data_IF_973991987337
#
_entry.id   IF_973991987337
#
_cell.length_a   1.000
_cell.length_b   1.000
_cell.length_c   1.000
_cell.angle_alpha   90.00
_cell.angle_beta   90.00
_cell.angle_gamma   90.00
#
_symmetry.space_group_name_H-M   'P 1'
#
loop_
_entity.id
_entity.type
_entity.pdbx_description
1 polymer ?
#
# COMPACT_ATOMS: atom_id res chain seq x y z
N UNK A 1 5.76 -9.23 8.51
CA UNK A 1 5.34 -7.63 9.07
C UNK A 1 4.66 -7.43 7.86
N UNK A 2 3.38 -7.46 7.31
CA UNK A 2 2.26 -6.77 6.23
C UNK A 2 2.40 -5.31 6.62
N UNK A 3 2.30 -4.45 5.79
CA UNK A 3 2.45 -3.13 5.86
C UNK A 3 0.93 -2.54 6.37
N UNK A 4 0.22 -3.34 5.64
CA UNK A 4 -1.40 -3.59 5.61
C UNK A 4 -1.81 -3.81 6.83
N UNK A 5 -1.36 -4.68 7.97
CA UNK A 5 -1.93 -5.63 8.97
C UNK A 5 -1.60 -4.61 10.17
N UNK A 6 0.20 -4.08 10.01
CA UNK A 6 0.48 -3.39 10.93
C UNK A 6 0.07 -2.24 11.00
N UNK A 7 -0.92 -1.76 9.98
CA UNK A 7 -1.61 -0.34 10.05
C UNK A 7 -3.20 -0.53 10.47
N UNK A 8 -3.64 -1.49 9.76
CA UNK A 8 -5.44 -1.42 10.36
C UNK A 8 -5.95 -3.02 11.10
N UNK A 9 -6.57 -2.53 12.34
CA UNK A 9 -7.54 -3.61 12.23
C UNK A 9 -8.59 -3.28 13.67
N UNK A 10 -9.82 -2.68 13.50
CA UNK A 10 -11.05 -2.79 14.24
C UNK A 10 -11.19 -4.29 14.39
N UNK A 11 -10.94 -4.70 15.86
CA UNK A 11 -11.50 -5.62 16.76
C UNK A 11 -12.60 -5.05 17.29
N UNK A 12 -13.98 -5.71 17.05
CA UNK A 12 -14.70 -5.29 17.88
C UNK A 12 -14.68 -5.70 19.50
N UNK A 13 -14.67 -4.76 19.79
CA UNK A 13 -14.49 -4.80 21.45
C UNK A 13 -15.51 -5.50 22.18
N UNK A 14 -15.43 -7.09 22.38
CA UNK A 14 -16.16 -7.49 23.41
C UNK A 14 -16.00 -6.77 24.66
N UNK A 15 -17.02 -6.05 25.39
CA UNK A 15 -16.77 -5.51 26.70
C UNK A 15 -16.71 -6.13 27.63
N UNK A 16 -16.08 -7.33 27.28
CA UNK A 16 -16.44 -8.38 28.68
C UNK A 16 -14.96 -9.43 29.16
N UNK A 17 -14.04 -9.09 28.19
CA UNK A 17 -12.88 -9.40 28.50
C UNK A 17 -11.92 -8.59 28.96
N UNK A 18 -11.54 -8.85 30.35
CA UNK A 18 -9.84 -8.37 30.51
C UNK A 18 -8.76 -8.19 30.23
N UNK A 19 -8.00 -7.64 29.59
CA UNK A 19 -6.82 -7.72 28.98
C UNK A 19 -5.71 -8.53 30.24
N UNK A 20 -5.58 -9.44 30.25
CA UNK A 20 -4.66 -10.40 31.42
C UNK A 20 -3.16 -10.39 29.89
N UNK A 21 -2.59 -9.27 30.39
CA UNK A 21 -1.37 -8.59 29.96
C UNK A 21 -0.31 -9.91 30.47
N UNK A 22 0.00 -11.35 30.05
CA UNK A 22 0.72 -12.27 30.59
C UNK A 22 0.74 -13.47 29.14
N UNK A 23 2.14 -12.97 28.32
CA UNK A 23 2.92 -14.41 27.42
C UNK A 23 2.89 -13.69 26.05
N UNK A 24 4.01 -13.14 25.77
CA UNK A 24 4.52 -12.23 24.68
C UNK A 24 5.36 -13.26 23.90
N UNK A 25 5.21 -14.53 23.25
CA UNK A 25 5.86 -15.05 22.26
C UNK A 25 5.11 -15.75 21.26
N UNK A 26 4.13 -15.76 20.84
CA UNK A 26 3.07 -15.79 19.65
C UNK A 26 2.50 -14.60 18.79
N UNK A 27 2.45 -13.41 19.58
CA UNK A 27 1.11 -12.59 18.82
C UNK A 27 1.82 -11.65 17.72
N UNK A 28 0.51 -11.95 16.54
CA UNK A 28 0.57 -11.17 15.85
C UNK A 28 1.24 -9.75 15.73
N UNK A 29 2.09 -9.33 14.89
CA UNK A 29 2.57 -8.00 14.88
C UNK A 29 1.62 -6.92 15.47
N UNK A 30 2.13 -6.22 16.31
CA UNK A 30 0.48 -4.92 17.11
C UNK A 30 0.24 -4.01 15.86
N UNK A 31 -1.11 -4.69 16.15
CA UNK A 31 -2.03 -3.43 15.07
C UNK A 31 -2.14 -2.17 15.75
N UNK A 32 -2.14 -0.88 15.26
CA UNK A 32 -1.51 -0.17 15.45
C UNK A 32 -2.83 1.17 15.37
N UNK A 33 -3.96 1.01 14.38
CA UNK A 33 -4.84 2.80 14.10
C UNK A 33 -5.85 3.09 15.10
N UNK A 34 -6.27 1.92 16.16
CA UNK A 34 -6.94 1.90 17.53
C UNK A 34 -6.26 2.69 18.40
N UNK A 35 -5.14 2.74 18.82
CA UNK A 35 -4.17 3.02 19.31
C UNK A 35 -4.10 4.38 19.43
N UNK A 36 -3.68 5.03 17.99
CA UNK A 36 -3.08 6.32 17.72
C UNK A 36 -4.30 7.61 18.80
N UNK A 37 -5.42 7.06 18.57
CA UNK A 37 -6.62 7.95 19.14
C UNK A 37 -5.93 8.09 21.01
N UNK A 38 -5.34 7.08 21.43
CA UNK A 38 -4.73 7.36 22.99
C UNK A 38 -3.63 7.70 22.92
N UNK A 39 -2.16 8.58 21.71
CA UNK A 39 -1.14 8.11 22.17
C UNK A 39 -0.42 9.22 22.86
N UNK A 40 -1.80 10.88 22.92
CA UNK A 40 -1.42 11.79 23.80
C UNK A 40 -1.43 11.36 25.12
N UNK A 41 -2.19 10.37 25.33
CA UNK A 41 -2.37 9.88 26.73
C UNK A 41 -1.35 8.94 27.90
N UNK A 42 -0.57 9.10 26.56
CA UNK A 42 0.45 8.12 27.09
C UNK A 42 1.73 7.73 26.01
N UNK A 43 3.10 8.65 27.03
CA UNK A 43 4.41 8.63 26.00
C UNK A 43 4.97 7.86 25.26
N UNK A 44 5.42 6.52 26.33
CA UNK A 44 5.28 5.31 25.84
C UNK A 44 4.50 4.84 24.41
N UNK A 45 3.47 5.02 24.33
CA UNK A 45 2.69 4.63 23.33
C UNK A 45 2.64 5.19 21.98
N UNK A 46 2.54 6.78 22.39
CA UNK A 46 3.38 7.80 21.31
C UNK A 46 4.10 7.57 20.74
N UNK A 47 5.27 7.45 21.20
CA UNK A 47 7.32 7.18 21.25
C UNK A 47 6.96 5.45 20.25
N UNK A 48 6.39 4.60 20.88
CA UNK A 48 6.19 3.35 19.79
C UNK A 48 5.41 3.32 18.61
N UNK A 49 4.53 4.00 18.46
CA UNK A 49 3.36 4.78 17.24
C UNK A 49 4.80 4.90 16.10
N UNK A 50 5.36 5.63 16.54
CA UNK A 50 6.00 6.80 15.88
C UNK A 50 7.24 6.12 15.19
N UNK A 51 7.49 5.02 16.47
CA UNK A 51 8.90 3.56 15.89
C UNK A 51 8.27 2.82 14.82
N UNK A 52 6.94 2.76 14.74
CA UNK A 52 6.09 1.89 13.40
C UNK A 52 6.09 2.59 12.91
N UNK A 53 5.73 3.89 12.67
CA UNK A 53 5.96 4.68 11.07
C UNK A 53 7.28 4.57 10.76
N UNK A 54 7.89 4.55 11.39
CA UNK A 54 9.55 4.84 11.16
C UNK A 54 9.83 3.25 10.69
N UNK A 55 9.34 2.46 10.75
CA UNK A 55 9.92 1.30 11.18
C UNK A 55 8.91 0.72 9.21
N UNK A 56 7.59 1.36 9.18
CA UNK A 56 6.92 0.82 7.44
C UNK A 56 8.23 2.01 7.29
N UNK A 57 8.47 3.02 7.04
CA UNK A 57 9.53 3.85 6.19
C UNK A 57 10.31 3.54 5.80
N UNK A 58 11.65 2.71 6.66
CA UNK A 58 12.19 1.92 6.58
C UNK A 58 12.57 0.69 4.93
N UNK A 59 11.24 0.20 5.55
CA UNK A 59 11.02 -0.89 4.15
C UNK A 59 10.47 -0.27 3.29
N UNK A 60 9.23 0.61 3.09
CA UNK A 60 8.87 1.37 1.96
C UNK A 60 9.99 1.66 1.00
N UNK A 61 11.19 2.38 2.02
CA UNK A 61 12.48 3.16 1.26
C UNK A 61 13.19 2.42 0.55
N UNK A 62 13.18 1.10 0.48
CA UNK A 62 13.93 -0.01 -0.01
C UNK A 62 13.25 -1.00 -0.60
N UNK A 63 12.21 -1.08 -0.24
CA UNK A 63 10.98 -2.43 -1.64
C UNK A 63 9.82 -1.53 -1.30
N UNK A 64 9.35 -0.91 -2.40
CA UNK A 64 8.26 -0.30 -1.99
C UNK A 64 7.49 -1.49 -3.22
N UNK A 65 7.45 -2.31 -3.61
CA UNK A 65 6.76 -3.40 -4.05
C UNK A 65 6.51 -4.38 -3.46
N UNK A 66 7.11 -4.50 -2.22
CA UNK A 66 7.01 -5.42 -1.08
C UNK A 66 5.70 -5.24 -0.36
N UNK A 67 4.33 -6.36 0.20
CA UNK A 67 3.62 -6.25 0.85
C UNK A 67 3.90 -6.66 2.52
N UNK A 68 4.97 -7.49 2.29
CA UNK A 68 5.67 -8.29 3.89
C UNK A 68 7.19 -8.34 3.82
N UNK A 69 7.11 -8.18 5.38
CA UNK A 69 8.79 -7.79 5.74
C UNK A 69 9.34 -8.43 6.29
N UNK A 70 10.35 -8.82 6.63
CA UNK A 70 10.81 -10.10 8.35
C UNK A 70 10.93 -8.89 9.17
N UNK A 71 11.16 -9.49 10.48
CA UNK A 71 11.29 -8.83 11.48
C UNK A 71 12.82 -7.70 11.21
N UNK A 72 12.56 -6.70 11.71
CA UNK A 72 13.78 -5.57 11.71
C UNK A 72 15.18 -6.95 12.80
N UNK A 73 16.38 -6.79 12.12
CA UNK A 73 17.69 -7.30 12.58
C UNK A 73 17.67 -6.94 14.09
N UNK A 74 17.53 -5.91 15.05
CA UNK A 74 17.30 -5.28 16.41
C UNK A 74 16.38 -6.13 17.22
N UNK A 75 15.83 -6.76 16.62
CA UNK A 75 14.50 -8.24 17.29
C UNK A 75 15.09 -9.33 17.38
N UNK A 76 16.61 -9.79 16.71
CA UNK A 76 17.60 -11.12 17.00
C UNK A 76 16.64 -12.05 16.38
N UNK A 77 15.33 -11.72 15.70
CA UNK A 77 14.30 -12.66 14.64
C UNK A 77 14.80 -13.07 13.68
N UNK A 78 15.46 -14.21 13.22
CA UNK A 78 15.60 -14.57 12.08
C UNK A 78 14.68 -14.89 11.13
N UNK A 79 15.58 -14.07 9.39
CA UNK A 79 14.45 -14.50 8.33
C UNK A 79 13.42 -15.31 8.23
N UNK A 80 12.84 -15.36 7.35
CA UNK A 80 11.92 -17.04 7.54
C UNK A 80 10.87 -16.53 5.83
N UNK A 81 10.62 -17.30 5.11
CA UNK A 81 9.40 -17.26 4.06
C UNK A 81 10.01 -17.92 2.57
N UNK A 82 9.22 -17.23 1.76
CA UNK A 82 9.38 -17.80 0.58
C UNK A 82 10.31 -17.48 -0.33
N UNK A 83 11.56 -18.24 -0.79
CA UNK A 83 12.81 -17.47 -1.39
C UNK A 83 12.75 -17.88 -2.64
N UNK A 84 11.83 -18.89 -3.26
CA UNK A 84 11.16 -19.13 -4.68
C UNK A 84 10.39 -18.18 -5.85
N UNK A 85 10.62 -17.28 -5.90
CA UNK A 85 9.44 -16.18 -6.00
C UNK A 85 10.50 -15.80 -6.80
N UNK A 86 10.23 -15.22 -8.22
CA UNK A 86 11.11 -14.66 -9.63
C UNK A 86 10.14 -13.43 -9.46
N UNK A 87 10.79 -12.29 -8.68
CA UNK A 87 10.20 -11.06 -8.86
C UNK A 87 11.29 -9.75 -9.18
N UNK A 88 10.45 -8.79 -10.21
CA UNK A 88 11.40 -7.98 -10.21
C UNK A 88 10.41 -6.15 -10.01
N UNK A 89 11.21 -5.71 -9.30
CA UNK A 89 12.72 -5.03 -9.08
C UNK A 89 13.05 -6.68 -8.04
N UNK A 90 14.75 -7.00 -8.10
CA UNK A 90 14.87 -8.09 -7.19
C UNK A 90 15.19 -7.69 -6.02
N UNK A 91 14.95 -8.85 -4.99
CA UNK A 91 14.41 -8.60 -3.48
C UNK A 91 15.11 -9.01 -2.30
N UNK A 92 16.06 -8.12 -1.41
CA UNK A 92 16.78 -8.65 -0.29
C UNK A 92 16.01 -9.66 1.08
N UNK A 93 16.36 -11.03 0.18
CA UNK A 93 15.52 -12.05 1.47
C UNK A 93 15.71 -11.52 3.10
N UNK A 94 16.26 -10.80 3.02
CA UNK A 94 16.76 -10.50 4.24
C UNK A 94 15.97 -9.41 5.14
N UNK A 95 15.65 -8.55 4.67
CA UNK A 95 14.18 -7.51 4.81
C UNK A 95 13.06 -7.89 4.29
N UNK A 96 12.83 -8.35 3.08
CA UNK A 96 11.79 -8.89 2.88
C UNK A 96 10.59 -10.02 2.87
N UNK A 97 9.89 -10.66 3.16
CA UNK A 97 9.36 -11.80 3.46
C UNK A 97 8.30 -12.44 2.56
N UNK A 98 7.72 -11.40 1.80
CA UNK A 98 6.77 -11.57 0.51
C UNK A 98 6.98 -10.30 -0.28
N UNK A 99 7.05 -9.72 -1.68
CA UNK A 99 6.60 -9.43 -2.44
C UNK A 99 5.85 -9.19 -3.69
N UNK A 100 4.33 -9.30 -3.17
CA UNK A 100 3.08 -9.24 -3.86
C UNK A 100 2.95 -7.80 -4.03
N UNK A 101 3.03 -7.28 -5.65
CA UNK A 101 2.55 -6.12 -5.21
C UNK A 101 1.66 -5.59 -4.98
N UNK A 102 0.61 -4.82 -4.17
CA UNK A 102 -0.64 -4.17 -3.53
C UNK A 102 -0.61 -2.97 -3.31
N UNK A 103 -1.43 -1.82 -3.78
CA UNK A 103 -1.55 -0.72 -3.66
C UNK A 103 -1.90 -0.25 -2.64
N UNK A 104 -3.06 -1.09 -1.71
CA UNK A 104 -3.44 -0.74 -0.38
C UNK A 104 -1.81 -0.74 0.46
N UNK A 105 -0.89 -1.52 0.44
CA UNK A 105 0.40 -1.62 1.16
C UNK A 105 0.97 -0.16 1.54
N UNK A 106 1.00 0.53 0.27
CA UNK A 106 1.82 1.54 0.40
C UNK A 106 1.02 3.06 1.07
N UNK A 107 -0.54 2.63 0.75
CA UNK A 107 -1.20 3.50 1.42
C UNK A 107 -1.92 3.40 2.69
N UNK A 108 -1.33 2.02 2.90
CA UNK A 108 -1.41 2.12 4.23
C UNK A 108 0.14 2.24 4.94
N UNK A 109 0.79 3.03 4.90
CA UNK A 109 2.25 3.30 5.12
C UNK A 109 2.01 4.79 5.24
N UNK A 110 0.92 5.82 4.60
CA UNK A 110 0.59 7.10 4.15
C UNK A 110 -0.23 7.20 5.46
N UNK A 111 -1.44 5.95 5.36
CA UNK A 111 -2.31 6.34 6.08
C UNK A 111 -1.89 6.43 7.79
N UNK A 112 -0.81 5.34 8.11
CA UNK A 112 -0.11 5.43 9.72
C UNK A 112 0.42 6.50 9.75
N UNK A 113 0.82 7.34 8.90
CA UNK A 113 1.51 8.53 8.96
C UNK A 113 0.77 9.76 9.43
N UNK A 114 -0.05 9.83 8.52
CA UNK A 114 -1.06 10.88 8.43
C UNK A 114 -1.63 11.04 10.20
N UNK A 115 -2.81 9.67 10.21
CA UNK A 115 -3.39 9.26 11.38
C UNK A 115 -2.25 9.51 13.04
N UNK A 116 -1.07 8.65 12.96
CA UNK A 116 -0.31 9.35 13.91
C UNK A 116 -0.10 10.80 14.03
N UNK A 117 0.42 11.57 12.76
CA UNK A 117 0.58 12.72 13.34
C UNK A 117 -0.89 13.60 13.23
N UNK A 118 -2.17 13.16 12.86
CA UNK A 118 -3.59 13.98 13.51
C UNK A 118 -3.81 13.45 14.68
N UNK A 119 -3.65 12.45 15.62
CA UNK A 119 -3.99 12.36 16.82
C UNK A 119 -2.75 12.87 17.67
N UNK A 120 -1.83 13.06 17.18
CA UNK A 120 0.14 13.60 18.23
C UNK A 120 0.12 15.38 18.12
N UNK A 121 -0.24 16.20 16.63
CA UNK A 121 0.49 17.13 16.53
C UNK A 121 2.09 16.47 16.07
N UNK A 122 2.27 15.50 16.26
CA UNK A 122 3.94 15.48 15.98
C UNK A 122 4.32 15.74 14.29
N UNK A 123 5.05 16.21 13.98
CA UNK A 123 5.70 16.16 12.41
C UNK A 123 6.89 16.09 12.60
N UNK A 124 7.70 15.81 13.34
CA UNK A 124 9.15 15.02 13.57
C UNK A 124 9.42 14.31 12.87
N UNK A 125 8.58 13.38 12.41
CA UNK A 125 8.90 12.09 11.67
C UNK A 125 9.36 12.82 10.18
N UNK A 126 8.64 13.74 10.01
CA UNK A 126 8.73 14.19 8.49
C UNK A 126 10.07 14.43 7.78
N UNK A 127 10.61 14.98 8.67
CA UNK A 127 12.14 15.74 8.49
C UNK A 127 13.26 14.22 8.64
N UNK A 128 12.44 13.24 9.17
CA UNK A 128 13.58 12.49 9.10
C UNK A 128 13.79 11.79 7.49
N UNK A 129 15.16 11.40 7.14
CA UNK A 129 15.65 11.45 5.71
C UNK A 129 14.62 9.76 5.40
N UNK A 130 14.84 8.98 5.80
CA UNK A 130 14.06 7.55 5.54
C UNK A 130 12.38 7.68 5.65
N UNK A 131 11.75 8.73 5.99
CA UNK A 131 10.64 8.67 6.17
C UNK A 131 10.31 9.27 5.02
N UNK A 132 10.89 10.39 4.45
CA UNK A 132 10.77 11.43 2.98
C UNK A 132 10.97 10.67 2.25
N UNK A 133 12.26 9.45 1.99
CA UNK A 133 12.56 8.90 1.19
C UNK A 133 11.60 7.99 0.54
N UNK A 134 10.70 7.70 1.85
CA UNK A 134 9.70 6.80 1.60
C UNK A 134 8.54 7.09 0.99
N UNK A 135 8.10 8.22 1.41
CA UNK A 135 7.07 9.26 1.31
C UNK A 135 7.09 9.20 -0.50
N UNK A 136 8.65 9.64 -1.02
CA UNK A 136 8.90 9.74 -2.33
C UNK A 136 9.04 8.13 -3.01
N UNK A 137 9.59 7.73 -2.98
CA UNK A 137 9.55 6.07 -3.32
C UNK A 137 7.58 5.46 -3.40
N UNK A 138 6.82 6.16 -2.43
CA UNK A 138 5.17 5.43 -2.50
C UNK A 138 4.74 6.19 -3.58
N UNK A 139 4.50 7.31 -3.55
CA UNK A 139 4.55 8.30 -4.63
C UNK A 139 4.96 7.77 -6.24
N UNK A 140 6.23 7.89 -6.12
CA UNK A 140 6.87 7.59 -7.09
C UNK A 140 6.66 5.98 -7.91
N UNK A 141 6.40 5.28 -6.96
CA UNK A 141 5.83 3.52 -7.08
C UNK A 141 4.38 3.28 -7.81
N UNK A 142 3.60 4.56 -7.22
CA UNK A 142 2.71 4.43 -7.37
C UNK A 142 2.18 5.04 -8.88
N UNK A 143 3.07 5.90 -9.44
CA UNK A 143 3.41 6.32 -10.65
C UNK A 143 3.60 5.26 -11.88
N UNK A 144 4.80 4.52 -11.28
CA UNK A 144 5.08 3.57 -12.19
C UNK A 144 3.98 2.63 -12.43
N UNK A 145 3.27 2.52 -11.77
CA UNK A 145 2.11 1.18 -11.85
C UNK A 145 1.00 1.97 -12.60
N UNK A 146 0.75 3.12 -12.69
CA UNK A 146 0.03 3.98 -13.86
C UNK A 146 0.03 3.70 -15.21
N UNK A 147 1.63 2.88 -15.82
CA UNK A 147 2.17 2.99 -16.89
C UNK A 147 2.03 2.17 -17.92
N UNK A 148 0.83 2.93 -18.92
CA UNK A 148 0.80 2.06 -20.05
C UNK A 148 1.68 0.91 -20.47
N UNK A 149 0.65 -0.43 -20.99
CA UNK A 149 1.89 -1.62 -20.93
C UNK A 149 1.90 -1.59 -22.83
N UNK A 150 1.59 -0.44 -23.49
CA UNK A 150 2.12 -0.26 -24.98
C UNK A 150 2.22 0.83 -24.85
N UNK A 151 3.25 1.88 -25.49
CA UNK A 151 3.54 3.59 -25.85
C UNK A 151 2.35 3.21 -27.08
N UNK A 152 2.50 5.05 -27.43
CA UNK A 152 1.72 5.44 -28.58
C UNK A 152 2.11 4.58 -29.98
N UNK A 153 3.46 3.94 -30.26
CA UNK A 153 3.45 3.87 -31.07
C UNK A 153 3.11 1.93 -31.26
N UNK A 154 2.85 1.50 -29.81
CA UNK A 154 2.23 0.29 -29.84
C UNK A 154 3.31 -0.95 -29.38
N UNK A 155 4.38 -0.65 -28.83
CA UNK A 155 5.79 -0.95 -28.58
C UNK A 155 5.68 -1.03 -27.19
N UNK A 156 5.86 -2.22 -26.73
CA UNK A 156 5.54 -2.95 -25.11
C UNK A 156 6.63 -2.14 -24.23
N UNK A 157 6.15 -1.39 -23.26
CA UNK A 157 6.92 -1.01 -21.84
C UNK A 157 7.78 -1.80 -21.21
N UNK A 158 8.79 -1.64 -20.82
CA UNK A 158 9.05 -2.27 -19.83
C UNK A 158 8.49 -2.53 -18.16
N UNK A 159 8.57 -3.47 -17.87
CA UNK A 159 6.96 -3.51 -16.77
C UNK A 159 8.02 -2.96 -15.58
N UNK A 160 7.50 -2.30 -14.35
CA UNK A 160 7.96 -1.83 -13.93
C UNK A 160 7.80 -2.70 -12.38
N UNK A 161 7.35 -3.60 -12.44
CA UNK A 161 7.12 -4.65 -11.71
C UNK A 161 6.65 -6.06 -12.31
N UNK A 162 7.48 -7.19 -11.74
CA UNK A 162 6.90 -8.16 -12.06
C UNK A 162 6.91 -9.46 -11.14
N UNK A 163 5.74 -10.55 -11.42
CA UNK A 163 5.86 -11.25 -10.20
C UNK A 163 5.69 -12.49 -10.87
N UNK A 164 6.28 -13.64 -10.11
CA UNK A 164 6.11 -14.88 -10.75
C UNK A 164 6.49 -16.16 -9.47
N UNK A 165 5.01 -17.20 -9.13
CA UNK A 165 5.35 -18.24 -8.36
C UNK A 165 5.04 -19.62 -8.66
N UNK A 166 5.68 -20.20 -8.54
CA UNK A 166 5.21 -21.91 -8.48
C UNK A 166 4.57 -22.25 -7.59
N UNK A 167 3.15 -21.83 -7.84
CA UNK A 167 1.72 -22.22 -6.93
C UNK A 167 1.07 -23.19 -7.32
N UNK A 168 0.43 -24.20 -6.69
CA UNK A 168 -0.97 -24.94 -7.01
C UNK A 168 -2.02 -24.42 -7.23
N UNK A 169 -1.81 -22.99 -6.50
CA UNK A 169 -2.88 -21.95 -6.92
C UNK A 169 -2.82 -21.27 -7.62
N UNK A 170 -4.12 -20.79 -8.49
CA UNK A 170 -3.44 -20.04 -9.96
C UNK A 170 -3.24 -18.52 -9.18
N UNK A 171 -3.66 -18.52 -8.14
CA UNK A 171 -4.70 -16.92 -7.49
C UNK A 171 -2.70 -16.47 -6.80
N UNK A 172 -2.29 -17.29 -6.71
CA UNK A 172 -0.99 -16.66 -5.94
C UNK A 172 0.19 -15.96 -6.83
N UNK A 173 -0.10 -16.19 -8.08
CA UNK A 173 0.97 -16.03 -9.34
C UNK A 173 0.04 -14.70 -9.84
N UNK A 174 1.10 -14.09 -11.03
CA UNK A 174 0.51 -13.65 -12.17
C UNK A 174 0.60 -13.98 -13.42
N UNK A 175 0.09 -13.82 -14.40
CA UNK A 175 -0.03 -14.30 -15.29
C UNK A 175 0.77 -13.61 -16.77
N UNK A 176 0.68 -13.78 -17.86
CA UNK A 176 1.91 -12.76 -18.88
C UNK A 176 3.14 -13.10 -18.34
N UNK A 177 3.59 -14.15 -17.76
CA UNK A 177 4.68 -14.09 -17.34
C UNK A 177 5.47 -13.14 -16.16
N UNK A 178 4.14 -12.82 -15.27
CA UNK A 178 4.32 -11.95 -14.37
C UNK A 178 4.31 -10.61 -14.36
N UNK A 179 3.64 -9.83 -15.09
CA UNK A 179 3.37 -8.67 -15.83
C UNK A 179 2.01 -8.25 -15.92
N UNK A 180 1.20 -9.28 -15.09
CA UNK A 180 -0.39 -9.13 -15.51
C UNK A 180 -0.86 -8.29 -16.44
N UNK A 181 -2.31 -7.84 -16.69
CA UNK A 181 -3.02 -7.98 -17.86
C UNK A 181 -2.80 -6.44 -18.72
N UNK A 182 -2.64 -6.71 -19.75
CA UNK A 182 -1.80 -5.39 -20.62
C UNK A 182 -3.54 -4.40 -20.33
N UNK A 183 -3.08 -3.40 -20.24
CA UNK A 183 -3.52 -1.64 -19.96
C UNK A 183 -3.15 -0.61 -21.13
N UNK A 184 -4.18 0.37 -21.07
CA UNK A 184 -3.90 1.82 -21.57
C UNK A 184 -3.76 2.73 -19.82
N UNK A 185 -3.23 3.53 -20.63
CA UNK A 185 -3.27 4.49 -19.51
C UNK A 185 -4.67 4.88 -19.17
N UNK A 186 -4.87 5.16 -17.70
CA UNK A 186 -6.77 5.56 -17.13
C UNK A 186 -6.50 6.86 -16.29
N UNK A 187 -5.47 6.53 -15.86
CA UNK A 187 -5.14 7.91 -14.58
C UNK A 187 -5.38 6.87 -12.69
N UNK A 188 -5.46 5.75 -13.23
CA UNK A 188 -5.93 4.32 -12.23
C UNK A 188 -4.35 3.96 -11.68
N UNK A 189 -3.84 3.26 -10.50
CA UNK A 189 -2.96 2.66 -10.05
C UNK A 189 -3.65 1.01 -10.33
N UNK A 190 -2.67 0.37 -11.04
CA UNK A 190 -1.89 -1.38 -10.82
C UNK A 190 -2.02 -1.72 -9.49
N UNK A 191 -2.97 -2.56 -9.17
CA UNK A 191 -2.56 -3.57 -8.27
C UNK A 191 -2.29 -4.85 -8.63
N UNK A 192 -1.58 -5.63 -8.86
CA UNK A 192 -0.98 -6.59 -8.66
C UNK A 192 -2.17 -7.85 -8.32
N UNK A 193 -1.82 -7.05 -6.85
CA UNK A 193 -2.41 -8.21 -5.94
C UNK A 193 -3.37 -7.26 -5.17
N UNK A 194 -4.64 -8.44 -4.56
CA UNK A 194 -5.41 -7.70 -3.57
C UNK A 194 -5.08 -7.45 -2.32
N UNK A 195 -5.70 -7.05 -1.17
CA UNK A 195 -5.55 -6.99 -0.12
C UNK A 195 -5.82 -8.51 0.89
N UNK A 196 -5.76 -9.56 -0.24
CA UNK A 196 -6.42 -11.25 0.24
C UNK A 196 -4.69 -11.84 0.19
N UNK A 197 -4.23 -11.30 -0.60
CA UNK A 197 -2.71 -11.61 -1.10
C UNK A 197 -2.99 -12.66 -2.32
N UNK A 198 -4.78 -12.40 -2.85
CA UNK A 198 -4.65 -12.95 -4.40
C UNK A 198 -4.48 -12.07 -6.06
N UNK A 199 -3.81 -12.56 -6.49
CA UNK A 199 -4.13 -11.91 -8.02
C UNK A 199 -5.22 -11.17 -8.08
N UNK A 200 -5.43 -9.82 -8.79
CA UNK A 200 -6.03 -8.94 -9.37
C UNK A 200 -6.43 -9.71 -10.40
N UNK A 201 -7.70 -10.15 -10.51
CA UNK A 201 -8.44 -10.54 -12.32
C UNK A 201 -8.30 -9.41 -12.83
N UNK A 202 -8.67 -8.00 -12.43
CA UNK A 202 -8.04 -6.64 -13.64
C UNK A 202 -7.26 -5.93 -12.66
N UNK A 203 -6.24 -5.58 -13.35
CA UNK A 203 -5.60 -4.71 -12.68
C UNK A 203 -6.17 -3.31 -11.88
N UNK A 204 -6.88 -2.74 -12.12
CA UNK A 204 -7.03 -1.40 -11.41
C UNK A 204 -8.43 -2.07 -10.40
N UNK A 205 -7.89 -2.50 -9.11
CA UNK A 205 -8.23 -2.75 -8.04
C UNK A 205 -9.10 -1.42 -7.47
N UNK A 206 -10.39 -1.20 -7.47
CA UNK A 206 -10.72 0.30 -7.45
C UNK A 206 -10.93 0.60 -5.79
N UNK A 207 -11.19 -0.39 -4.69
CA UNK A 207 -11.16 -0.05 -3.74
C UNK A 207 -9.85 0.40 -3.28
N UNK A 208 -8.88 -0.18 -3.22
CA UNK A 208 -7.25 0.14 -3.38
C UNK A 208 -6.63 1.40 -4.14
N UNK A 209 -7.50 1.91 -5.20
CA UNK A 209 -7.21 3.40 -5.50
C UNK A 209 -8.11 4.46 -5.21
N UNK A 210 -9.51 3.81 -4.69
CA UNK A 210 -10.37 4.82 -3.82
C UNK A 210 -9.03 5.27 -2.26
N UNK A 211 -8.86 4.12 -2.07
CA UNK A 211 -7.69 4.31 -0.27
C UNK A 211 -6.58 5.25 -1.12
N UNK A 212 -5.77 4.85 -1.98
CA UNK A 212 -4.62 5.84 -2.83
C UNK A 212 -4.91 7.06 -2.76
N UNK A 213 -5.94 7.43 -3.31
CA UNK A 213 -6.85 8.86 -3.68
C UNK A 213 -6.94 9.72 -2.48
N UNK A 214 -7.38 8.69 -1.15
CA UNK A 214 -7.67 9.50 0.29
C UNK A 214 -6.04 9.53 0.62
N UNK A 215 -5.48 8.94 0.63
CA UNK A 215 -4.33 8.84 1.44
C UNK A 215 -3.47 9.33 0.60
N UNK A 216 -2.91 10.08 -0.57
CA UNK A 216 -2.06 10.78 -1.36
C UNK A 216 -2.59 12.10 -0.78
N UNK A 217 -3.59 12.74 -0.70
CA UNK A 217 -4.53 13.75 0.11
C UNK A 217 -3.97 14.47 1.43
N UNK A 218 -4.06 13.37 2.23
CA UNK A 218 -3.54 12.90 3.45
C UNK A 218 -2.29 13.44 3.68
N UNK A 219 -1.18 12.44 2.47
CA UNK A 219 0.02 12.96 2.78
C UNK A 219 0.77 14.49 2.38
N UNK A 220 -0.42 14.93 1.05
CA UNK A 220 -0.31 16.60 0.71
C UNK A 220 -0.84 17.32 1.80
N UNK A 221 -1.61 16.89 2.77
CA UNK A 221 -1.78 17.77 4.09
C UNK A 221 -0.97 18.13 5.48
N UNK A 222 -0.29 16.31 5.50
CA UNK A 222 0.64 16.60 6.27
C UNK A 222 2.11 17.26 5.89
N UNK A 223 2.04 16.73 4.95
CA UNK A 223 3.78 18.00 3.97
C UNK A 223 3.01 19.32 4.18
N UNK A 224 2.02 20.11 3.74
CA UNK A 224 1.64 21.19 3.97
C UNK A 224 1.91 22.23 5.73
N UNK A 225 1.20 20.91 6.51
CA UNK A 225 1.37 21.26 7.69
C UNK A 225 2.87 21.45 8.31
N UNK A 226 3.23 20.03 8.28
CA UNK A 226 5.00 20.12 8.36
C UNK A 226 5.83 21.67 7.83
N UNK A 227 5.50 21.97 6.58
CA UNK A 227 6.24 23.25 6.05
C UNK A 227 7.09 22.44 4.77
N UNK A 228 6.73 20.54 4.90
CA UNK A 228 8.04 20.10 4.64
C UNK A 228 7.61 20.02 2.84
N UNK A 229 8.86 19.87 1.74
CA UNK A 229 8.63 19.27 0.45
C UNK A 229 7.39 19.68 0.07
N UNK A 230 7.13 20.97 -0.61
CA UNK A 230 6.09 21.61 -0.94
C UNK A 230 6.07 20.69 -2.35
N UNK A 231 6.92 20.48 -3.38
CA UNK A 231 6.80 19.88 -4.74
C UNK A 231 5.90 18.68 -4.38
N UNK A 232 6.56 17.85 -3.37
CA UNK A 232 5.92 16.55 -3.30
C UNK A 232 4.83 16.94 -2.87
N UNK A 233 4.01 17.63 -1.70
CA UNK A 233 2.82 17.85 -1.88
C UNK A 233 1.50 18.46 -2.64
N UNK A 234 2.40 19.14 -3.89
CA UNK A 234 1.50 19.36 -4.76
C UNK A 234 1.35 18.16 -5.44
N UNK A 235 2.42 17.35 -6.01
CA UNK A 235 2.42 16.20 -6.81
C UNK A 235 1.42 15.37 -6.33
N UNK A 236 1.55 14.83 -4.70
CA UNK A 236 0.78 13.92 -4.22
C UNK A 236 -0.94 14.54 -4.29
N UNK A 237 -1.02 15.76 -3.83
CA UNK A 237 -2.50 16.50 -4.44
C UNK A 237 -2.75 16.04 -5.55
N UNK A 238 -2.24 16.88 -6.64
CA UNK A 238 -2.52 16.51 -8.31
C UNK A 238 -2.81 14.78 -8.07
N UNK A 239 -2.06 14.28 -7.79
CA UNK A 239 -2.27 12.54 -7.94
C UNK A 239 -3.47 12.31 -7.22
N UNK A 240 -3.93 12.23 -5.84
CA UNK A 240 -5.01 12.51 -5.68
C UNK A 240 -6.42 12.48 -6.48
N UNK A 241 -6.20 14.01 -7.12
CA UNK A 241 -7.26 14.39 -7.85
C UNK A 241 -7.47 13.20 -8.87
N UNK A 242 -6.70 12.77 -9.63
CA UNK A 242 -6.25 11.91 -10.85
C UNK A 242 -6.92 10.54 -10.99
N UNK A 243 -6.46 10.31 -9.70
CA UNK A 243 -7.21 9.39 -9.63
C UNK A 243 -8.57 9.02 -9.25
N UNK A 244 -8.86 9.65 -8.20
CA UNK A 244 -10.35 10.30 -8.21
C UNK A 244 -11.42 10.27 -9.34
N UNK A 245 -10.58 11.12 -10.29
CA UNK A 245 -11.51 11.51 -11.66
C UNK A 245 -11.81 10.19 -12.44
N UNK A 246 -10.03 9.23 -12.43
CA UNK A 246 -10.05 8.14 -12.95
C UNK A 246 -10.81 6.95 -12.53
N UNK A 247 -11.23 6.89 -11.54
CA UNK A 247 -12.14 6.03 -11.01
C UNK A 247 -13.94 6.29 -11.40
N UNK A 248 -14.38 7.86 -11.23
CA UNK A 248 -15.16 7.72 -11.51
C UNK A 248 -16.06 7.94 -13.14
N UNK A 249 -14.84 8.04 -13.73
CA UNK A 249 -15.04 7.91 -15.04
C UNK A 249 -14.71 6.17 -15.41
N UNK A 250 -13.88 5.44 -14.92
CA UNK A 250 -13.45 3.93 -15.60
C UNK A 250 -14.21 2.37 -14.35
N UNK A 251 -14.82 3.28 -13.82
CA UNK A 251 -15.13 2.29 -12.55
C UNK A 251 -16.51 1.83 -12.18
N UNK A 252 -17.47 3.34 -12.70
CA UNK A 252 -19.07 3.48 -12.07
C UNK A 252 -19.33 2.47 -13.06
N UNK A 253 -20.42 1.38 -13.00
CA UNK A 253 -21.16 0.61 -13.72
C UNK A 253 -22.64 1.43 -13.58
N UNK A 254 -23.34 1.16 -14.54
CA UNK A 254 -24.76 1.30 -14.44
C UNK A 254 -25.50 -0.47 -14.05
N UNK A 255 -25.65 -0.46 -12.93
CA UNK A 255 -26.37 -1.90 -12.52
C UNK A 255 -28.10 -2.18 -13.13
N UNK A 256 -28.73 -3.10 -13.34
CA UNK A 256 -29.68 -2.53 -13.53
C UNK A 256 -30.93 -2.64 -13.03
N UNK A 257 -30.67 -3.21 -11.42
CA UNK A 257 -31.61 -2.97 -10.29
C UNK A 257 -30.71 -1.69 -9.79
N UNK A 258 -29.52 -1.74 -9.57
CA UNK A 258 -29.07 -0.79 -7.66
C UNK A 258 -28.78 0.33 -8.51
N UNK A 259 -29.04 0.87 -10.31
CA UNK A 259 -28.22 1.88 -10.53
C UNK A 259 -26.51 2.19 -10.75
N UNK A 260 -25.99 3.21 -10.33
CA UNK A 260 -24.63 3.36 -10.47
C UNK A 260 -24.06 2.56 -9.60
N UNK A 261 -22.96 1.85 -9.50
CA UNK A 261 -22.54 0.89 -8.75
C UNK A 261 -20.48 1.02 -9.06
N UNK A 262 -20.14 0.99 -8.17
CA UNK A 262 -18.33 0.61 -8.47
C UNK A 262 -17.97 -0.61 -8.77
N UNK A 263 -17.44 -0.81 -9.54
CA UNK A 263 -16.86 -2.26 -9.93
C UNK A 263 -15.89 -2.76 -8.71
N UNK A 264 -15.26 -4.10 -8.67
CA UNK A 264 -14.23 -4.37 -7.44
C UNK A 264 -12.97 -3.98 -7.95
N UNK A 265 -12.97 -4.46 -9.43
CA UNK A 265 -11.84 -4.50 -10.52
C UNK A 265 -12.22 -3.87 -11.98
N UNK A 266 -11.26 -2.87 -12.28
CA UNK A 266 -11.54 -2.49 -13.83
C UNK A 266 -10.45 -2.74 -14.44
N UNK A 267 -10.83 -3.08 -15.97
CA UNK A 267 -9.59 -2.88 -16.92
C UNK A 267 -9.44 -1.42 -18.06
N UNK A 268 -10.07 -0.41 -17.18
CA UNK A 268 -9.95 0.85 -17.71
C UNK A 268 -10.91 1.26 -18.64
N UNK A 269 -12.04 0.52 -19.51
CA UNK A 269 -12.30 0.45 -20.60
C UNK A 269 -13.72 -0.70 -20.35
N UNK A 270 -15.40 -0.71 -20.58
CA UNK A 270 -15.91 -1.48 -20.63
C UNK A 270 -15.89 -2.44 -22.41
N UNK A 271 -15.12 -2.38 -23.11
CA UNK A 271 -15.13 -3.27 -24.46
C UNK A 271 -13.83 -3.17 -24.58
N UNK A 272 -13.83 -5.20 -24.36
CA UNK A 272 -13.00 -5.41 -25.38
C UNK A 272 -13.86 -6.10 -26.29
N UNK A 273 -13.52 -5.46 -27.57
CA UNK A 273 -14.47 -5.83 -29.23
C UNK A 273 -13.23 -7.13 -28.88
N UNK A 274 -14.05 -8.21 -29.06
CA UNK A 274 -13.22 -9.56 -29.65
C UNK A 274 -13.26 -9.88 -31.05
#
# INVERSE_FOLDING_TARGET
MWLRDSTNQRHQINPSRQLQITHYQHLPPPKVLPYVAYANKDPTLKTFLRGVVLLQARYVSHHPYANAFQAPPESGIRPTGWHSDNVFPPMDSTEVYEAKYEVDSLSAFLKISYHYHAATGDVSFVFHPIWMAAAEKAVLTMRHQQEATFDSEGRQNIPRYNFTRHAQNPTDTQFLGGNGQPIRFTGMIKSHFRPSDDSSVFPFFVPGNAMASVELEHLAQLLDTAGANKELSQQARAFSVEIRNAIYKNAVVKHPEFGDIFACESIGFFLLEC
#
